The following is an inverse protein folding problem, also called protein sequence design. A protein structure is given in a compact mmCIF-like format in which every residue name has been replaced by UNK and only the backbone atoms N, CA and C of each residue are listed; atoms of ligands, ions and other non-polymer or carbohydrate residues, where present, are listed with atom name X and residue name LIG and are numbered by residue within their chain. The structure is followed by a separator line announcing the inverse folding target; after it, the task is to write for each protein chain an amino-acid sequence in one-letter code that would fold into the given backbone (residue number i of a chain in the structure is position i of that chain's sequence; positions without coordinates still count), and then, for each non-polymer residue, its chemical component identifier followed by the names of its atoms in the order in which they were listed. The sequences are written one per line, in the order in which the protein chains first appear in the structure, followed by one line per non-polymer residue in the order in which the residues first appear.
data_IF_582011865426
#
_entry.id   IF_582011865426
#
_cell.length_a   1.000
_cell.length_b   1.000
_cell.length_c   1.000
_cell.angle_alpha   90.00
_cell.angle_beta   90.00
_cell.angle_gamma   90.00
#
_symmetry.space_group_name_H-M   'P 1'
#
loop_
_entity.id
_entity.type
_entity.pdbx_description
1 polymer ?
#
# COMPACT_ATOMS: atom_id res chain seq x y z
N UNK A 1 6.49 9.48 -24.53
CA UNK A 1 5.20 8.75 -25.12
C UNK A 1 5.18 8.27 -26.25
N UNK A 2 5.83 8.68 -27.17
CA UNK A 2 5.76 8.13 -28.87
C UNK A 2 6.43 6.69 -29.06
N UNK A 3 7.56 6.36 -27.65
CA UNK A 3 7.73 4.78 -27.77
C UNK A 3 6.88 3.55 -27.22
N UNK A 4 5.72 4.19 -26.52
CA UNK A 4 5.01 3.94 -25.19
C UNK A 4 3.75 3.41 -26.45
N UNK A 5 3.41 4.69 -26.78
CA UNK A 5 2.54 4.45 -28.15
C UNK A 5 2.69 3.69 -29.23
N UNK A 6 4.28 3.54 -30.11
CA UNK A 6 4.56 2.26 -30.95
C UNK A 6 4.83 0.55 -30.23
N UNK A 7 4.99 0.74 -28.64
CA UNK A 7 4.64 -0.64 -28.52
C UNK A 7 3.55 -0.84 -28.46
N UNK A 8 2.59 -0.03 -27.65
CA UNK A 8 0.76 -0.39 -27.68
C UNK A 8 0.47 -1.04 -28.92
N UNK A 9 0.89 -0.76 -30.21
CA UNK A 9 0.29 -0.33 -31.53
C UNK A 9 1.21 -1.92 -32.16
N UNK A 10 2.24 -2.22 -31.74
CA UNK A 10 3.15 -2.99 -32.17
C UNK A 10 2.55 -4.59 -31.55
N UNK A 11 1.86 -4.63 -30.17
CA UNK A 11 0.75 -5.59 -29.20
C UNK A 11 -0.82 -5.60 -30.30
N UNK A 12 -0.54 -5.02 -30.82
CA UNK A 12 -2.17 -4.55 -31.20
C UNK A 12 -3.34 -4.49 -30.65
N UNK A 13 -2.31 -3.34 -29.92
CA UNK A 13 -3.11 -2.18 -29.12
C UNK A 13 -3.33 -0.74 -29.68
N UNK A 14 -4.85 -0.60 -29.46
CA UNK A 14 -4.79 1.13 -30.25
C UNK A 14 -3.96 2.42 -29.57
N UNK A 15 -4.21 2.41 -27.96
CA UNK A 15 -3.63 3.12 -27.11
C UNK A 15 -3.01 2.21 -25.87
N UNK A 16 -2.00 3.04 -24.94
CA UNK A 16 -2.10 2.45 -23.78
C UNK A 16 -2.71 2.11 -22.74
N UNK A 17 -3.89 3.02 -22.87
CA UNK A 17 -5.17 2.27 -22.11
C UNK A 17 -5.52 1.40 -22.47
N UNK A 18 -5.86 0.85 -23.99
CA UNK A 18 -6.34 -0.22 -24.51
C UNK A 18 -5.34 -1.74 -24.21
N UNK A 19 -3.89 -1.75 -24.16
CA UNK A 19 -2.95 -2.16 -23.61
C UNK A 19 -3.05 -2.66 -22.24
N UNK A 20 -3.36 -1.28 -21.04
CA UNK A 20 -3.83 -2.22 -19.73
C UNK A 20 -4.88 -2.61 -19.60
N UNK A 21 -5.98 -2.16 -19.84
CA UNK A 21 -7.34 -3.15 -20.12
C UNK A 21 -7.40 -4.65 -20.40
N UNK A 22 -6.58 -4.88 -21.88
CA UNK A 22 -6.19 -6.32 -22.09
C UNK A 22 -5.24 -6.85 -21.16
N UNK A 23 -4.48 -6.27 -20.92
CA UNK A 23 -3.08 -6.60 -20.40
C UNK A 23 -3.74 -7.61 -18.65
N UNK A 24 -4.75 -6.59 -18.15
CA UNK A 24 -5.49 -6.60 -16.97
C UNK A 24 -6.44 -8.14 -17.49
N UNK A 25 -7.08 -7.71 -18.78
CA UNK A 25 -7.95 -8.73 -18.74
C UNK A 25 -7.29 -10.41 -19.38
N UNK A 26 -6.33 -10.55 -19.60
CA UNK A 26 -4.99 -11.54 -20.21
C UNK A 26 -5.13 -12.29 -18.71
N UNK A 27 -4.39 -11.50 -17.41
CA UNK A 27 -4.35 -12.04 -16.47
C UNK A 27 -5.19 -12.70 -15.51
N UNK A 28 -6.20 -11.75 -16.03
CA UNK A 28 -7.63 -12.53 -14.97
C UNK A 28 -8.32 -13.98 -15.59
N UNK A 29 -7.57 -13.91 -16.91
CA UNK A 29 -8.12 -15.13 -18.09
C UNK A 29 -7.14 -16.43 -17.82
N UNK A 30 -6.40 -16.17 -17.03
CA UNK A 30 -4.91 -17.21 -16.91
C UNK A 30 -4.60 -17.56 -15.43
N UNK A 31 -6.39 -17.61 -14.61
CA UNK A 31 -6.27 -17.51 -12.84
C UNK A 31 -6.03 -19.45 -12.90
N UNK A 32 -5.15 -19.69 -13.35
CA UNK A 32 -5.20 -21.59 -12.60
C UNK A 32 -3.97 -21.20 -11.64
N UNK A 33 -2.64 -20.29 -11.90
CA UNK A 33 -1.32 -20.28 -10.70
C UNK A 33 -1.15 -19.08 -11.22
N UNK A 34 -1.03 -18.14 -10.79
CA UNK A 34 -0.13 -17.04 -10.39
C UNK A 34 -0.74 -16.05 -9.17
N UNK A 35 -0.08 -15.05 -8.61
CA UNK A 35 -0.15 -13.84 -7.71
C UNK A 35 -1.33 -12.86 -8.56
N UNK A 36 -2.56 -13.39 -7.77
CA UNK A 36 -4.08 -12.21 -8.04
C UNK A 36 -3.29 -10.82 -8.30
N UNK A 37 -3.24 -9.86 -9.29
CA UNK A 37 -3.18 -8.62 -9.77
C UNK A 37 -4.58 -7.90 -8.64
N UNK A 38 -3.25 -6.96 -8.19
CA UNK A 38 -4.26 -5.89 -7.17
C UNK A 38 -5.34 -5.34 -7.40
N UNK A 39 -6.45 -5.80 -8.29
CA UNK A 39 -7.99 -5.61 -8.70
C UNK A 39 -9.06 -6.60 -8.07
N UNK A 40 -8.23 -7.88 -7.91
CA UNK A 40 -9.19 -9.19 -7.13
C UNK A 40 -9.30 -9.08 -5.97
N UNK A 41 -10.28 -7.71 -5.62
CA UNK A 41 -10.66 -7.58 -4.21
C UNK A 41 -11.93 -8.59 -3.64
N UNK A 42 -12.15 -8.99 -4.55
CA UNK A 42 -13.76 -9.69 -4.18
C UNK A 42 -13.40 -11.14 -5.01
N UNK A 43 -12.69 -11.62 -5.30
CA UNK A 43 -12.64 -12.74 -5.96
C UNK A 43 -13.52 -13.19 -6.97
N UNK A 44 -13.53 -14.62 -7.24
CA UNK A 44 -14.17 -14.94 -8.17
C UNK A 44 -16.16 -15.06 -8.27
N UNK A 45 -16.58 -14.00 -7.28
CA UNK A 45 -17.64 -13.72 -6.99
C UNK A 45 -18.55 -13.25 -8.41
N UNK A 46 -19.48 -14.16 -8.24
CA UNK A 46 -20.34 -13.96 -9.90
C UNK A 46 -21.55 -13.07 -9.07
N UNK A 47 -22.33 -12.56 -10.31
CA UNK A 47 -23.78 -11.72 -10.24
C UNK A 47 -24.49 -12.82 -9.40
N UNK A 48 -24.68 -14.16 -10.31
CA UNK A 48 -25.20 -15.39 -10.31
C UNK A 48 -24.88 -16.48 -8.96
N UNK A 49 -24.14 -16.25 -7.91
CA UNK A 49 -23.92 -16.52 -7.00
C UNK A 49 -24.99 -16.57 -6.01
N UNK A 50 -25.19 -17.15 -5.46
CA UNK A 50 -25.50 -17.24 -3.62
C UNK A 50 -25.26 -16.34 -3.01
N UNK A 51 -25.89 -15.57 -1.95
CA UNK A 51 -25.70 -14.80 -0.85
C UNK A 51 -24.66 -15.86 0.22
N UNK A 52 -24.85 -17.25 0.27
CA UNK A 52 -24.23 -18.18 0.48
C UNK A 52 -22.86 -18.41 -0.06
N UNK A 53 -22.84 -18.41 -1.33
CA UNK A 53 -21.38 -18.68 -1.77
C UNK A 53 -20.78 -17.50 -1.81
N UNK A 54 -21.14 -16.53 -2.18
CA UNK A 54 -20.44 -14.99 -1.81
C UNK A 54 -19.99 -14.86 -0.46
N UNK A 55 -20.61 -15.13 0.62
CA UNK A 55 -19.64 -15.03 1.82
C UNK A 55 -18.71 -15.95 2.06
N UNK A 56 -19.05 -17.48 1.68
CA UNK A 56 -17.92 -18.24 1.34
C UNK A 56 -16.57 -17.88 0.47
N UNK A 57 -16.84 -16.75 -0.52
CA UNK A 57 -15.91 -16.64 -1.56
C UNK A 57 -14.95 -15.50 -0.80
N UNK A 58 -16.18 -14.42 0.00
CA UNK A 58 -15.11 -13.20 0.71
C UNK A 58 -14.44 -13.81 1.65
N UNK A 59 -14.82 -15.31 2.22
CA UNK A 59 -14.07 -15.24 3.60
C UNK A 59 -13.12 -16.21 3.16
N UNK A 60 -13.14 -17.15 1.86
CA UNK A 60 -11.90 -17.85 1.36
C UNK A 60 -10.64 -16.93 0.83
N UNK A 61 -11.23 -15.18 0.22
CA UNK A 61 -9.84 -14.19 -0.17
C UNK A 61 -9.29 -13.44 1.37
N UNK A 62 -10.46 -13.46 1.99
CA UNK A 62 -9.49 -12.40 2.97
C UNK A 62 -8.87 -13.87 3.53
N UNK A 63 -8.77 -15.25 4.33
CA UNK A 63 -7.97 -15.75 4.59
C UNK A 63 -6.86 -16.07 3.37
N UNK A 64 -7.00 -16.30 2.27
CA UNK A 64 -5.85 -16.07 1.48
C UNK A 64 -5.12 -15.30 1.56
N UNK A 65 -5.76 -13.81 1.49
CA UNK A 65 -4.46 -11.95 1.72
C UNK A 65 -3.77 -12.33 3.17
N UNK A 66 -4.85 -13.25 4.18
CA UNK A 66 -3.51 -13.07 5.18
C UNK A 66 -2.81 -13.97 5.22
N UNK A 67 -2.50 -15.01 4.57
CA UNK A 67 -1.74 -16.25 4.64
C UNK A 67 -0.47 -15.72 3.64
N UNK A 68 -1.20 -15.23 2.78
CA UNK A 68 -0.18 -14.45 1.57
C UNK A 68 0.61 -13.55 2.26
N UNK A 69 -0.03 -12.80 3.16
CA UNK A 69 0.73 -11.95 3.84
C UNK A 69 1.69 -12.36 4.94
N UNK A 70 1.79 -13.04 5.62
CA UNK A 70 2.51 -14.06 6.45
C UNK A 70 3.68 -14.56 5.29
N UNK A 71 3.26 -15.31 4.47
CA UNK A 71 4.69 -15.60 3.98
C UNK A 71 5.42 -15.31 3.07
N UNK A 72 5.12 -13.76 3.23
CA UNK A 72 5.94 -12.53 2.50
C UNK A 72 6.40 -11.75 3.12
N UNK A 73 6.38 -11.96 4.51
CA UNK A 73 6.51 -11.07 5.68
C UNK A 73 8.21 -11.19 6.23
N UNK A 74 8.73 -10.40 6.00
CA UNK A 74 10.33 -10.31 6.60
C UNK A 74 10.41 -10.20 7.64
N UNK A 75 10.14 -10.91 8.48
CA UNK A 75 10.63 -10.92 10.37
C UNK A 75 11.71 -10.05 11.02
N UNK A 76 12.86 -9.90 9.55
CA UNK A 76 14.37 -8.92 9.68
C UNK A 76 13.48 -8.03 10.22
N UNK A 77 12.91 -7.15 9.05
CA UNK A 77 12.61 -5.98 8.71
C UNK A 77 11.25 -5.43 9.68
N UNK A 78 10.47 -6.78 10.53
CA UNK A 78 9.83 -6.20 11.07
C UNK A 78 10.33 -5.83 12.65
N UNK A 79 11.12 -6.90 12.89
CA UNK A 79 12.16 -6.57 13.89
C UNK A 79 12.58 -5.04 14.39
N UNK A 80 12.97 -4.92 13.26
CA UNK A 80 13.84 -3.30 12.95
C UNK A 80 12.94 -2.21 12.70
N UNK A 81 11.63 -2.28 12.78
CA UNK A 81 10.39 -1.00 12.65
C UNK A 81 9.86 -1.73 13.93
N UNK A 82 9.82 -2.47 14.82
CA UNK A 82 9.39 -2.25 15.74
C UNK A 82 10.22 -1.48 16.76
N UNK A 83 11.61 -1.99 16.73
CA UNK A 83 12.49 -1.49 17.86
C UNK A 83 12.70 0.26 17.41
N UNK A 84 12.46 0.35 15.59
CA UNK A 84 12.28 1.68 15.56
C UNK A 84 11.30 2.77 16.28
N UNK A 85 9.97 2.20 16.48
CA UNK A 85 8.48 2.44 17.06
C UNK A 85 8.99 2.61 18.35
N UNK A 86 9.77 1.73 19.17
CA UNK A 86 9.67 1.66 20.44
C UNK A 86 10.56 2.74 20.71
N UNK A 87 11.37 3.00 20.41
CA UNK A 87 12.31 3.95 20.23
C UNK A 87 11.82 5.84 20.35
N UNK A 88 11.10 5.86 19.39
CA UNK A 88 10.51 6.88 19.00
C UNK A 88 10.01 7.84 19.82
N UNK A 89 10.24 9.50 19.84
CA UNK A 89 9.25 9.66 20.50
C UNK A 89 8.25 10.77 19.91
N UNK A 90 7.99 10.53 18.94
CA UNK A 90 7.27 11.04 17.95
C UNK A 90 6.41 9.87 16.69
N UNK A 91 5.50 9.04 16.21
CA UNK A 91 5.32 8.54 14.83
C UNK A 91 3.95 9.14 14.67
N UNK A 92 4.29 9.40 13.37
CA UNK A 92 3.33 10.25 12.73
C UNK A 92 3.08 9.14 11.11
N UNK A 93 1.52 8.56 11.46
CA UNK A 93 0.80 7.59 10.27
C UNK A 93 0.05 8.20 9.34
N UNK A 94 0.95 8.19 8.35
CA UNK A 94 0.53 8.94 7.36
C UNK A 94 -0.13 7.88 5.95
N UNK A 95 -0.75 8.18 5.20
CA UNK A 95 -1.50 7.35 4.27
C UNK A 95 -2.43 8.16 3.13
N UNK A 96 -2.42 8.43 1.62
CA UNK A 96 -3.24 8.59 0.91
C UNK A 96 -4.85 8.04 0.82
N UNK A 97 -5.63 9.01 0.36
CA UNK A 97 -6.97 7.96 -0.15
C UNK A 97 -7.28 7.21 0.90
N UNK A 98 -7.76 5.87 0.19
CA UNK A 98 -8.00 4.33 1.26
C UNK A 98 -6.80 4.36 2.43
N UNK A 99 -5.81 4.63 1.82
CA UNK A 99 -4.67 4.20 2.68
C UNK A 99 -4.20 4.96 3.84
N UNK A 100 -4.99 6.31 3.74
CA UNK A 100 -5.28 6.99 4.70
C UNK A 100 -6.36 6.34 6.32
N UNK A 101 -7.34 5.42 5.51
CA UNK A 101 -8.18 4.95 6.18
C UNK A 101 -7.18 4.00 7.44
N UNK A 102 -6.55 3.45 7.01
CA UNK A 102 -5.37 2.16 7.25
C UNK A 102 -4.45 3.25 8.67
N UNK A 103 -3.57 4.24 7.96
CA UNK A 103 -3.23 5.13 8.76
C UNK A 103 -3.54 5.22 10.35
N UNK A 104 -5.76 5.80 10.51
CA UNK A 104 -5.92 6.15 11.20
C UNK A 104 -6.28 5.07 12.05
N UNK A 105 -6.29 3.82 11.82
CA UNK A 105 -6.49 2.74 12.15
C UNK A 105 -5.83 2.18 13.08
N UNK A 106 -4.23 2.50 12.65
CA UNK A 106 -3.07 2.28 13.20
C UNK A 106 -2.81 3.07 13.98
N UNK A 107 -2.71 4.61 13.87
CA UNK A 107 -3.21 5.67 15.00
C UNK A 107 -3.88 5.23 16.26
N UNK A 108 -5.16 4.77 15.82
CA UNK A 108 -6.38 4.84 17.11
C UNK A 108 -5.76 3.91 17.47
N UNK A 109 -5.15 2.43 17.13
CA UNK A 109 -5.08 1.09 18.04
C UNK A 109 -3.68 1.27 18.75
N UNK A 110 -3.16 2.09 18.55
CA UNK A 110 -1.43 2.36 19.17
C UNK A 110 -1.58 3.70 20.02
N UNK A 111 -2.33 4.18 19.97
CA UNK A 111 -3.37 5.23 21.27
C UNK A 111 -4.12 5.29 22.06
N UNK A 112 -4.23 3.64 21.97
CA UNK A 112 -4.71 3.11 23.47
C UNK A 112 -3.50 2.91 24.07
N UNK A 113 -2.07 2.75 23.68
CA UNK A 113 -1.05 1.91 24.69
C UNK A 113 -0.21 3.45 25.11
N UNK A 114 0.09 3.98 24.08
CA UNK A 114 0.92 5.59 23.64
C UNK A 114 0.46 6.78 23.29
N UNK A 115 0.53 7.69 23.90
CA UNK A 115 0.22 9.16 23.33
C UNK A 115 1.25 9.92 21.96
N UNK A 116 2.13 8.37 21.81
CA UNK A 116 3.39 9.31 21.07
C UNK A 116 2.67 8.87 19.48
N UNK A 117 1.82 8.41 19.28
CA UNK A 117 1.07 8.16 17.70
C UNK A 117 0.46 9.52 17.26
N UNK A 118 0.53 10.20 16.25
CA UNK A 118 -0.03 11.28 15.38
C UNK A 118 -0.69 10.28 14.40
N UNK A 119 -1.58 11.14 13.80
CA UNK A 119 -2.30 10.76 12.54
C UNK A 119 -2.87 12.23 11.83
N UNK A 120 -2.09 12.08 10.57
CA UNK A 120 -2.57 13.73 9.95
C UNK A 120 -2.86 13.25 8.12
N UNK A 121 -3.98 13.45 7.73
CA UNK A 121 -4.83 13.03 6.91
C UNK A 121 -4.35 14.47 5.40
N UNK A 122 -4.52 15.48 5.63
CA UNK A 122 -4.19 16.62 4.83
C UNK A 122 -2.84 16.56 4.22
N UNK A 123 -2.06 16.39 3.19
CA UNK A 123 -1.31 15.86 2.33
C UNK A 123 -0.38 16.62 2.14
N UNK A 124 -0.78 18.15 2.36
CA UNK A 124 -0.04 19.84 2.80
C UNK A 124 0.62 19.52 4.45
N UNK A 125 -0.23 19.14 5.38
CA UNK A 125 -0.29 18.98 6.96
C UNK A 125 1.42 17.94 7.05
N UNK A 126 0.93 16.73 5.86
CA UNK A 126 1.99 16.33 6.19
C UNK A 126 3.29 16.57 5.64
N UNK A 127 3.37 16.92 4.36
CA UNK A 127 4.80 17.78 4.17
C UNK A 127 5.38 18.45 5.34
N UNK A 128 4.37 19.45 5.39
CA UNK A 128 5.35 20.60 6.50
C UNK A 128 5.52 19.96 7.89
N UNK A 129 4.81 18.66 8.27
CA UNK A 129 5.22 17.74 9.37
C UNK A 129 6.75 17.20 8.91
N UNK A 130 6.52 16.67 7.51
CA UNK A 130 7.61 16.00 7.72
C UNK A 130 9.34 16.73 7.30
N UNK A 131 9.07 18.20 6.81
CA UNK A 131 10.43 18.85 6.63
C UNK A 131 10.52 19.24 7.98
N UNK A 132 9.78 19.09 9.51
CA UNK A 132 10.40 19.78 10.62
C UNK A 132 10.38 18.98 11.44
N UNK A 133 10.42 17.27 11.47
CA UNK A 133 11.09 15.91 12.08
C UNK A 133 12.37 16.39 12.34
N UNK A 134 13.04 15.55 13.72
CA UNK A 134 14.20 15.33 14.21
C UNK A 134 14.83 13.63 13.95
N UNK A 135 15.24 13.55 14.34
CA UNK A 135 15.81 12.50 14.43
C UNK A 135 15.43 10.76 15.57
N UNK A 136 14.57 11.52 16.66
CA UNK A 136 13.70 10.54 17.13
C UNK A 136 11.88 10.45 16.54
N UNK A 137 11.68 11.06 15.13
CA UNK A 137 10.39 11.21 15.23
C UNK A 137 10.46 10.06 13.76
N UNK A 138 9.67 9.43 13.83
CA UNK A 138 9.37 8.73 12.51
C UNK A 138 7.80 8.48 12.31
N UNK A 139 8.22 8.01 10.50
CA UNK A 139 6.36 8.18 9.47
C UNK A 139 6.28 6.73 9.67
N UNK A 140 5.43 6.27 9.91
CA UNK A 140 4.68 5.28 9.63
C UNK A 140 4.01 5.44 7.99
N UNK A 141 4.05 5.04 7.29
CA UNK A 141 3.69 5.47 6.22
C UNK A 141 2.91 3.98 4.98
N UNK A 142 1.38 4.28 4.89
CA UNK A 142 0.67 3.37 4.00
C UNK A 142 0.73 3.28 2.83
N UNK A 143 1.17 2.42 1.85
CA UNK A 143 1.35 2.60 0.42
C UNK A 143 0.68 1.29 -0.11
N UNK A 144 -0.57 1.33 -1.13
CA UNK A 144 -0.81 0.12 -1.47
C UNK A 144 0.29 -0.12 -2.55
N UNK A 145 0.48 0.27 -2.94
CA UNK A 145 1.91 0.36 -4.55
C UNK A 145 3.23 0.52 -4.34
N UNK A 146 3.41 1.46 -2.93
CA UNK A 146 4.34 2.15 -2.60
C UNK A 146 4.81 2.98 -3.91
N UNK A 147 4.73 3.34 -5.05
CA UNK A 147 4.65 4.38 -5.96
C UNK A 147 4.09 5.80 -6.65
N UNK A 148 3.22 6.05 -5.65
CA UNK A 148 2.91 7.77 -5.57
C UNK A 148 4.05 8.83 -5.60
N UNK A 149 3.27 9.42 -6.02
CA UNK A 149 3.98 11.01 -6.56
C UNK A 149 4.44 11.13 -4.82
N UNK A 150 3.39 11.40 -4.37
CA UNK A 150 3.22 12.35 -2.52
C UNK A 150 4.03 11.23 -1.81
N UNK A 151 4.23 9.93 -2.07
CA UNK A 151 5.19 9.28 -1.29
C UNK A 151 6.64 9.65 -1.69
N UNK A 152 7.18 9.56 -2.64
CA UNK A 152 8.31 10.33 -3.36
C UNK A 152 8.68 11.81 -3.32
N UNK A 153 7.63 12.91 -3.28
CA UNK A 153 7.96 14.14 -2.54
C UNK A 153 8.27 14.26 -0.81
N UNK A 154 7.09 13.30 0.04
CA UNK A 154 7.68 12.97 1.18
C UNK A 154 8.85 12.81 1.58
N UNK A 155 9.37 12.04 0.59
CA UNK A 155 10.51 10.77 0.89
C UNK A 155 11.75 12.10 0.93
N UNK A 156 11.53 13.05 -0.49
CA UNK A 156 12.47 14.00 -0.89
C UNK A 156 12.32 15.05 0.70
N UNK A 157 11.43 14.93 1.24
CA UNK A 157 11.68 16.00 2.29
C UNK A 157 12.20 15.54 3.60
N UNK A 158 11.91 14.17 4.15
CA UNK A 158 12.88 13.27 4.84
C UNK A 158 13.85 13.36 4.65
N UNK A 159 14.37 12.76 3.52
CA UNK A 159 15.85 13.06 3.44
C UNK A 159 16.78 14.01 3.64
N UNK A 160 16.18 15.29 3.86
CA UNK A 160 16.49 16.82 4.13
C UNK A 160 16.49 16.80 5.90
N UNK A 161 16.43 15.99 6.53
CA UNK A 161 15.84 15.29 7.91
C UNK A 161 16.58 14.45 8.72
N UNK A 162 16.37 14.48 9.86
CA UNK A 162 17.26 13.21 10.45
C UNK A 162 16.18 12.26 10.93
N UNK A 163 15.37 12.27 10.19
CA UNK A 163 13.45 11.74 10.76
C UNK A 163 13.88 9.86 9.81
N UNK A 164 13.02 9.18 10.42
CA UNK A 164 13.05 7.81 9.60
C UNK A 164 11.89 7.66 9.00
N UNK A 165 12.07 7.14 7.67
CA UNK A 165 10.33 6.96 6.67
C UNK A 165 10.25 5.22 7.08
N UNK A 166 9.25 4.73 7.39
CA UNK A 166 8.95 3.19 7.48
C UNK A 166 7.82 3.22 6.61
N UNK A 167 7.93 2.35 5.39
CA UNK A 167 6.88 1.96 4.21
C UNK A 167 6.40 0.38 4.82
N UNK A 168 4.86 1.13 4.85
CA UNK A 168 4.41 -0.67 4.62
C UNK A 168 3.43 -0.12 3.42
N UNK A 169 3.90 -1.36 2.52
CA UNK A 169 3.19 -1.58 1.18
C UNK A 169 3.56 -3.19 0.77
N UNK A 170 2.71 -3.17 -0.40
CA UNK A 170 2.45 -4.41 -1.08
C UNK A 170 3.58 -5.25 -2.09
N UNK A 171 4.09 -3.81 -2.51
CA UNK A 171 5.22 -3.91 -3.69
C UNK A 171 7.03 -3.15 -3.35
N UNK A 172 7.69 -4.36 -2.45
CA UNK A 172 9.04 -3.58 -1.93
C UNK A 172 9.92 -2.89 -2.50
N UNK A 173 9.70 -3.60 -3.37
CA UNK A 173 10.29 -3.11 -4.66
C UNK A 173 9.88 -2.03 -6.05
N UNK A 174 9.27 -1.54 -5.84
CA UNK A 174 7.99 -0.48 -6.83
C UNK A 174 9.06 0.67 -6.17
#
# INVERSE_FOLDING_TARGET
EATITRFCRSVGCASFNDFKVRAAQAISSDSTSGPASGYDLYGDIQLEDSLEQKCQKLYRVGTQALQQTLDLLDYGAVRKVVDCLYEADNVYCFGQGNTSIIAMDAWGRFSSITSKFHWINDFHMQAITAATLGAKDVILYFSFSGAMRELSELGGLVQKTEAKLILVTRFPNS
#
